data_IF_627354131884
#
_entry.id   IF_627354131884
#
_cell.length_a   1.000
_cell.length_b   1.000
_cell.length_c   1.000
_cell.angle_alpha   90.00
_cell.angle_beta   90.00
_cell.angle_gamma   90.00
#
_symmetry.space_group_name_H-M   'P 1'
#
loop_
_entity.id
_entity.type
_entity.pdbx_description
1 polymer ?
#
# COMPACT_ATOMS: atom_id res chain seq x y z
N UNK A 1 5.91 -8.78 -3.89
CA UNK A 1 4.39 -9.04 -3.53
C UNK A 1 4.20 -7.38 -4.62
N UNK A 2 2.67 -7.11 -5.01
CA UNK A 2 2.39 -6.18 -5.90
C UNK A 2 1.33 -5.70 -5.16
N UNK A 3 0.88 -4.46 -6.25
CA UNK A 3 -0.88 -3.96 -5.61
C UNK A 3 -1.54 -4.53 -6.81
N UNK A 4 -2.61 -5.20 -6.71
CA UNK A 4 -3.24 -5.69 -7.99
C UNK A 4 -4.31 -4.99 -8.27
N UNK A 5 -4.95 -4.20 -6.96
CA UNK A 5 -6.45 -3.46 -7.66
C UNK A 5 -6.55 -2.69 -6.13
N UNK A 6 -6.93 -1.11 -6.83
CA UNK A 6 -7.69 -0.48 -5.45
C UNK A 6 -8.78 -0.03 -5.75
N UNK A 7 -9.67 -0.81 -4.49
CA UNK A 7 -11.00 -0.61 -4.31
C UNK A 7 -11.54 0.85 -3.56
N UNK A 8 -12.00 1.41 -4.27
CA UNK A 8 -13.13 2.93 -3.45
C UNK A 8 -13.52 2.14 -2.28
N UNK A 9 -13.12 2.86 -1.30
CA UNK A 9 -14.56 2.24 0.06
C UNK A 9 -15.43 3.57 -0.08
N UNK A 10 -16.68 3.79 -0.31
CA UNK A 10 -17.75 4.16 -0.16
C UNK A 10 -17.83 5.42 1.20
N UNK A 11 -17.02 5.90 1.29
CA UNK A 11 -16.56 6.46 1.95
C UNK A 11 -16.03 8.21 1.58
N UNK A 12 -17.22 8.18 0.85
CA UNK A 12 -16.24 9.95 -0.32
C UNK A 12 -17.02 10.91 0.94
N UNK A 13 -16.14 11.31 1.59
CA UNK A 13 -16.66 12.10 2.69
C UNK A 13 -16.06 13.96 2.37
N UNK A 14 -16.50 14.40 1.52
CA UNK A 14 -15.84 15.80 0.70
C UNK A 14 -14.71 15.68 0.03
N UNK A 15 -13.97 15.16 0.45
CA UNK A 15 -11.85 15.81 -0.14
C UNK A 15 -11.35 14.67 0.62
N UNK A 16 -11.80 13.41 1.19
CA UNK A 16 -10.91 12.55 1.66
C UNK A 16 -11.51 11.28 0.60
N UNK A 17 -10.30 10.79 0.23
CA UNK A 17 -10.55 9.17 -0.07
C UNK A 17 -9.74 8.28 0.75
N UNK A 18 -11.00 7.31 0.81
CA UNK A 18 -10.55 6.25 1.38
C UNK A 18 -10.56 5.20 0.40
N UNK A 19 -9.69 3.92 0.05
CA UNK A 19 -9.32 2.63 -0.74
C UNK A 19 -9.07 1.82 -0.33
N UNK A 20 -9.95 0.47 -0.44
CA UNK A 20 -8.85 -0.93 -0.18
C UNK A 20 -7.85 -1.18 -1.56
N UNK A 21 -6.70 -1.67 -0.73
CA UNK A 21 -5.21 -1.52 -1.84
C UNK A 21 -5.29 -3.13 -1.49
N UNK A 22 -5.59 -4.23 -2.87
CA UNK A 22 -5.42 -5.59 -2.63
C UNK A 22 -3.90 -5.96 -3.32
N UNK A 23 -3.26 -6.93 -2.67
CA UNK A 23 -1.94 -7.35 -2.55
C UNK A 23 -2.10 -8.49 -3.43
N UNK A 24 -1.01 -8.90 -4.08
CA UNK A 24 -1.05 -10.32 -4.61
C UNK A 24 -0.24 -11.67 -3.85
N UNK A 25 -0.43 -11.44 -2.60
CA UNK A 25 0.33 -11.82 -1.31
C UNK A 25 -0.56 -11.50 -0.17
N UNK A 26 -0.43 -12.02 1.15
CA UNK A 26 -0.61 -11.75 2.39
C UNK A 26 0.29 -10.70 2.61
N UNK A 27 0.13 -9.65 3.49
CA UNK A 27 0.90 -8.46 3.69
C UNK A 27 1.78 -9.43 4.80
N UNK A 28 3.11 -9.18 4.88
CA UNK A 28 4.31 -9.32 5.56
C UNK A 28 4.37 -8.41 6.72
N UNK A 29 5.11 -8.75 8.04
CA UNK A 29 6.08 -7.84 8.66
C UNK A 29 7.23 -6.72 7.51
N UNK A 30 7.62 -7.54 6.24
CA UNK A 30 8.98 -6.49 5.76
C UNK A 30 8.36 -5.91 4.64
N UNK A 31 7.13 -6.48 4.40
CA UNK A 31 6.35 -5.38 3.09
C UNK A 31 5.84 -4.28 4.43
N UNK A 32 5.45 -4.50 5.18
CA UNK A 32 4.74 -3.25 5.97
C UNK A 32 5.88 -2.51 6.70
N UNK A 33 7.09 -2.89 7.02
CA UNK A 33 8.15 -2.29 7.26
C UNK A 33 8.85 -1.42 5.98
N UNK A 34 8.46 -1.93 4.91
CA UNK A 34 8.95 -1.35 3.51
C UNK A 34 7.96 0.47 2.97
N UNK A 35 6.77 0.05 3.72
CA UNK A 35 5.71 0.74 3.75
C UNK A 35 5.44 1.77 4.50
N UNK A 36 6.53 1.42 5.52
CA UNK A 36 6.75 2.53 6.58
C UNK A 36 7.67 3.01 6.28
N UNK A 37 8.46 3.17 5.23
CA UNK A 37 10.40 3.93 5.14
C UNK A 37 9.79 5.38 5.02
N UNK A 38 10.86 6.20 5.63
CA UNK A 38 10.68 7.15 5.51
C UNK A 38 9.42 7.65 6.25
N UNK A 39 8.26 7.14 6.71
CA UNK A 39 7.17 7.44 7.25
C UNK A 39 7.00 6.98 9.10
N UNK A 40 5.75 6.81 10.06
CA UNK A 40 5.79 6.60 11.13
C UNK A 40 4.73 5.53 10.82
N UNK A 41 5.32 4.54 11.60
CA UNK A 41 4.85 2.88 11.40
C UNK A 41 4.18 3.04 13.18
N UNK A 42 3.00 2.87 13.36
CA UNK A 42 2.61 1.99 14.85
C UNK A 42 1.94 0.82 14.30
N UNK A 43 2.73 -0.41 15.42
CA UNK A 43 2.53 -1.71 14.86
C UNK A 43 2.33 -2.41 16.22
N UNK A 44 0.95 -3.26 16.40
CA UNK A 44 0.42 -3.69 17.51
C UNK A 44 0.52 -5.42 17.17
N UNK A 45 1.77 -5.84 17.77
CA UNK A 45 1.88 -7.61 17.42
C UNK A 45 1.29 -8.19 18.23
N UNK A 46 0.54 -7.96 19.67
CA UNK A 46 -0.05 -8.41 20.72
C UNK A 46 -1.43 -8.73 20.44
N UNK A 47 -1.89 -8.24 19.42
CA UNK A 47 -3.42 -8.14 19.40
C UNK A 47 -3.92 -10.12 18.12
N UNK A 48 -4.57 -10.28 18.54
CA UNK A 48 -5.23 -11.58 18.39
C UNK A 48 -5.31 -11.43 16.52
N UNK A 49 -5.32 -10.28 16.09
CA UNK A 49 -4.93 -10.15 14.59
C UNK A 49 -3.84 -8.75 14.91
N UNK A 50 -2.70 -9.01 13.99
CA UNK A 50 -1.68 -7.79 13.97
C UNK A 50 -1.54 -7.09 13.54
N UNK A 51 -1.94 -5.67 14.00
CA UNK A 51 -3.11 -4.34 12.89
C UNK A 51 -1.39 -3.49 13.14
N UNK A 52 -1.52 -2.71 12.18
CA UNK A 52 -0.70 -1.85 11.68
C UNK A 52 -1.19 -0.59 11.31
N UNK A 53 -0.83 0.84 11.13
CA UNK A 53 -0.89 1.84 10.69
C UNK A 53 0.30 2.71 10.60
N UNK A 54 0.41 3.07 9.48
CA UNK A 54 1.56 4.08 8.74
C UNK A 54 0.98 5.46 8.16
N UNK A 55 1.36 6.25 8.97
CA UNK A 55 1.31 7.56 8.26
C UNK A 55 2.83 7.93 7.53
N UNK A 56 2.34 7.88 6.37
CA UNK A 56 3.42 8.67 5.32
C UNK A 56 3.71 9.43 4.96
N UNK A 57 5.09 10.04 4.35
CA UNK A 57 5.22 11.53 4.16
C UNK A 57 4.65 11.82 2.63
N UNK A 58 4.28 10.77 1.85
CA UNK A 58 3.56 10.95 0.57
C UNK A 58 1.99 11.40 1.01
N UNK A 59 1.74 11.65 2.40
CA UNK A 59 0.54 12.14 2.68
C UNK A 59 -0.60 11.15 2.46
N UNK A 60 -0.82 10.10 2.58
CA UNK A 60 -1.43 9.00 3.06
C UNK A 60 -1.07 8.36 4.55
N UNK A 61 -2.64 7.63 5.17
CA UNK A 61 -2.65 7.04 6.07
C UNK A 61 -2.57 5.40 5.65
N UNK A 62 -2.10 4.83 5.63
CA UNK A 62 -2.27 2.97 5.46
C UNK A 62 -2.31 2.17 6.60
N UNK A 63 -4.00 1.49 6.96
CA UNK A 63 -3.98 0.84 8.25
C UNK A 63 -4.09 -0.81 7.66
N UNK A 64 -3.82 -1.69 8.29
CA UNK A 64 -4.21 -3.44 7.70
C UNK A 64 -3.49 -4.11 9.03
N UNK A 65 -4.02 -5.23 8.82
CA UNK A 65 -3.91 -6.47 9.38
C UNK A 65 -2.55 -7.34 8.76
N UNK A 66 -1.38 -7.73 9.20
CA UNK A 66 -0.24 -8.71 8.70
C UNK A 66 -1.35 -9.90 8.72
N UNK A 67 -0.73 -10.48 7.36
CA UNK A 67 -1.42 -11.74 7.20
C UNK A 67 -2.66 -11.60 5.84
N UNK A 68 -3.20 -10.24 5.90
CA UNK A 68 -4.72 -10.24 4.80
C UNK A 68 -3.77 -9.75 3.41
N UNK A 69 -4.32 -10.16 2.39
CA UNK A 69 -3.82 -9.97 0.95
C UNK A 69 -4.40 -8.25 1.07
N UNK A 70 -5.07 -7.41 2.08
CA UNK A 70 -5.31 -6.10 1.58
C UNK A 70 -5.29 -5.49 2.77
N UNK A 71 -5.35 -3.93 2.48
CA UNK A 71 -4.88 -3.03 3.57
C UNK A 71 -5.65 -1.63 3.03
N UNK A 72 -5.94 -0.62 3.85
CA UNK A 72 -6.95 0.13 3.79
C UNK A 72 -5.86 1.67 3.47
N UNK A 73 -6.37 2.49 2.84
CA UNK A 73 -5.82 3.56 2.54
C UNK A 73 -6.66 4.85 2.79
N UNK A 74 -6.06 5.76 3.34
CA UNK A 74 -6.72 7.15 3.51
C UNK A 74 -5.57 8.38 3.01
N UNK A 75 -6.30 8.93 1.87
CA UNK A 75 -5.54 10.30 1.79
C UNK A 75 -6.13 11.49 1.09
N UNK A 76 -6.20 12.09 1.06
CA UNK A 76 -6.73 14.08 0.43
C UNK A 76 -6.78 13.47 -1.03
N UNK A 77 -7.93 13.93 -1.85
CA UNK A 77 -7.58 13.79 -3.30
C UNK A 77 -6.49 14.38 -4.05
N UNK A 78 -5.89 15.84 -3.36
CA UNK A 78 -5.10 16.60 -4.11
C UNK A 78 -3.56 15.60 -4.08
N UNK A 79 -3.34 14.22 -2.86
CA UNK A 79 -2.63 14.15 -2.86
C UNK A 79 -2.46 12.36 -4.09
N UNK A 80 -3.46 12.11 -4.89
CA UNK A 80 -3.97 11.29 -5.10
C UNK A 80 -2.82 10.51 -6.41
N UNK A 81 -2.38 11.22 -7.02
CA UNK A 81 -0.90 10.94 -7.74
C UNK A 81 0.34 10.28 -7.29
N UNK A 82 0.70 11.62 -5.97
CA UNK A 82 1.24 11.08 -5.02
C UNK A 82 1.47 10.04 -4.54
N UNK A 83 -0.34 9.49 -4.11
CA UNK A 83 0.09 8.45 -3.20
C UNK A 83 -0.21 7.11 -4.28
N UNK A 84 -0.10 7.27 -5.36
CA UNK A 84 -0.02 6.07 -6.92
C UNK A 84 1.69 5.96 -7.04
N UNK A 85 2.04 7.17 -7.36
CA UNK A 85 3.24 7.09 -7.53
C UNK A 85 4.21 6.17 -6.15
N UNK A 86 3.88 6.65 -5.03
CA UNK A 86 4.48 5.93 -3.81
C UNK A 86 4.58 4.47 -4.32
N UNK A 87 2.99 4.02 -3.90
CA UNK A 87 2.32 2.89 -3.94
C UNK A 87 3.46 2.01 -4.83
N UNK A 88 3.40 2.61 -5.90
CA UNK A 88 4.23 1.88 -7.05
C UNK A 88 5.64 1.55 -6.65
N UNK A 89 6.30 2.78 -6.13
CA UNK A 89 7.80 2.49 -5.52
C UNK A 89 7.56 1.49 -4.59
N UNK A 90 7.26 1.32 -3.76
CA UNK A 90 7.03 0.73 -2.55
C UNK A 90 6.73 -0.90 -2.64
N UNK A 91 5.48 -1.21 -4.15
CA UNK A 91 5.09 -2.17 -4.26
C UNK A 91 5.69 -2.90 -5.67
N UNK A 92 6.52 -2.16 -6.52
CA UNK A 92 6.85 -2.55 -7.43
C UNK A 92 7.45 -3.48 -7.37
N UNK A 93 6.86 -4.56 -8.21
CA UNK A 93 7.85 -5.46 -9.19
C UNK A 93 9.00 -4.87 -9.59
N UNK A 94 10.53 -5.20 -9.49
CA UNK A 94 11.23 -5.22 -10.43
C UNK A 94 10.81 -5.76 -11.84
N UNK A 95 10.42 -4.81 -12.81
CA UNK A 95 10.19 -5.54 -13.87
C UNK A 95 11.19 -6.53 -14.62
N UNK A 96 10.08 -7.68 -14.89
CA UNK A 96 10.91 -8.86 -15.57
C UNK A 96 11.04 -8.53 -16.56
N UNK A 97 12.80 -7.98 -16.99
CA UNK A 97 13.42 -7.67 -17.71
C UNK A 97 12.78 -7.84 -19.19
N UNK A 98 12.14 -6.94 -19.70
CA UNK A 98 11.22 -6.53 -20.61
C UNK A 98 12.24 -6.59 -21.72
N UNK A 99 13.20 -7.29 -22.20
CA UNK A 99 13.71 -7.42 -23.51
C UNK A 99 14.09 -9.01 -23.42
N UNK A 100 13.00 -9.27 -24.46
CA UNK A 100 12.74 -10.52 -25.47
C UNK A 100 12.82 -9.86 -26.01
N UNK A 101 13.05 -9.58 -27.47
CA UNK A 101 13.23 -9.92 -28.56
C UNK A 101 14.85 -9.25 -29.47
N UNK A 102 15.76 -10.06 -29.57
CA UNK A 102 15.82 -10.94 -30.58
C UNK A 102 16.35 -12.49 -30.82
N UNK A 103 15.80 -13.29 -30.96
CA UNK A 103 16.35 -14.41 -31.96
C UNK A 103 17.01 -14.09 -33.09
N UNK A 104 17.95 -14.36 -33.73
CA UNK A 104 18.38 -14.55 -34.86
C UNK A 104 19.94 -14.96 -34.91
#
# INVERSE_FOLDING_TARGET
>A
MKVLSLIPLDDCLGSTHSVRCHLDAAMTEEAMRRLAEGGRLEYFPHFPRPFFRVDHPAHFIAQGVLGNDHFRLTYLKQYKDAVREALQTIFSESEPCQDCRTCS
#
